data_IF_611741808104
#
_entry.id   IF_611741808104
#
_cell.length_a   1.000
_cell.length_b   1.000
_cell.length_c   1.000
_cell.angle_alpha   90.00
_cell.angle_beta   90.00
_cell.angle_gamma   90.00
#
_symmetry.space_group_name_H-M   'P 1'
#
loop_
_entity.id
_entity.type
_entity.pdbx_description
1 polymer ?
#
# COMPACT_ATOMS: atom_id res chain seq x y z
N UNK A 1 3.78 -5.40 1.51
CA UNK A 1 5.30 -4.71 2.20
C UNK A 1 4.60 -4.03 3.81
N UNK A 2 5.86 -4.46 4.30
CA UNK A 2 5.11 -4.31 5.77
C UNK A 2 6.35 -3.62 6.25
N UNK A 3 6.27 -2.19 6.36
CA UNK A 3 6.82 -0.81 6.68
C UNK A 3 7.35 -1.02 8.68
N UNK A 4 7.63 -0.74 9.02
CA UNK A 4 7.53 -0.16 10.81
C UNK A 4 6.78 0.51 11.15
N UNK A 5 5.76 0.38 12.02
CA UNK A 5 4.54 1.48 12.17
C UNK A 5 4.07 2.67 12.54
N UNK A 6 5.46 3.68 13.36
CA UNK A 6 5.66 4.92 13.55
C UNK A 6 6.06 5.67 12.10
N UNK A 7 7.24 4.23 11.30
CA UNK A 7 7.76 5.35 10.47
C UNK A 7 6.22 5.29 9.35
N UNK A 8 5.76 4.28 8.99
CA UNK A 8 4.86 4.30 7.82
C UNK A 8 3.79 5.77 8.02
N UNK A 9 3.19 5.72 9.68
CA UNK A 9 2.85 6.69 10.16
C UNK A 9 3.07 7.96 9.79
N UNK A 10 4.77 8.45 9.74
CA UNK A 10 5.31 9.55 9.61
C UNK A 10 5.46 10.01 8.18
N UNK A 11 5.28 8.96 7.50
CA UNK A 11 5.33 9.11 5.80
C UNK A 11 4.08 10.05 5.09
N UNK A 12 2.89 8.83 5.69
CA UNK A 12 1.96 9.53 5.60
C UNK A 12 1.51 10.82 6.14
N UNK A 13 1.68 10.54 7.51
CA UNK A 13 1.60 12.95 7.81
C UNK A 13 2.45 13.61 7.26
N UNK A 14 3.50 13.66 6.98
CA UNK A 14 4.38 14.34 6.33
C UNK A 14 3.42 14.54 4.94
N UNK A 15 3.36 13.41 4.39
CA UNK A 15 2.65 13.16 2.49
C UNK A 15 1.36 14.40 2.94
N UNK A 16 0.70 14.05 3.79
CA UNK A 16 -0.69 14.98 3.69
C UNK A 16 -0.39 15.97 3.98
N UNK A 17 0.46 16.62 5.15
CA UNK A 17 0.31 18.05 5.22
C UNK A 17 0.96 18.88 4.52
N UNK A 18 2.21 18.35 3.75
CA UNK A 18 2.61 18.94 2.43
C UNK A 18 1.63 19.20 1.27
N UNK A 19 0.60 18.47 1.17
CA UNK A 19 -0.45 18.45 0.44
C UNK A 19 -1.60 18.91 1.23
N UNK A 20 -2.28 19.25 1.33
CA UNK A 20 -3.25 19.75 2.44
C UNK A 20 -3.12 21.17 1.74
N UNK A 21 -2.58 22.02 1.76
CA UNK A 21 -2.54 23.30 0.42
C UNK A 21 -2.86 23.97 -0.42
N UNK A 22 -2.43 22.48 -1.22
CA UNK A 22 -2.75 22.53 -2.46
C UNK A 22 -4.36 21.81 -2.71
N UNK A 23 -5.08 21.46 -1.97
CA UNK A 23 -7.05 21.66 -1.97
C UNK A 23 -7.23 22.87 -2.13
N UNK A 24 -7.07 23.68 -1.62
CA UNK A 24 -7.39 25.20 -1.43
C UNK A 24 -7.03 25.81 -2.98
N UNK A 25 -5.63 25.36 -3.36
CA UNK A 25 -5.11 25.82 -4.51
C UNK A 25 -6.01 25.37 -5.76
N UNK A 26 -6.06 23.95 -5.66
CA UNK A 26 -6.78 23.66 -6.71
C UNK A 26 -8.39 23.97 -7.28
N UNK A 27 -8.72 23.85 -5.90
CA UNK A 27 -10.28 24.52 -5.60
C UNK A 27 -10.26 26.02 -6.65
N UNK A 28 -9.34 27.01 -6.24
CA UNK A 28 -9.20 28.23 -6.72
C UNK A 28 -8.89 28.00 -8.28
N UNK A 29 -7.95 27.23 -8.33
CA UNK A 29 -7.41 26.98 -9.71
C UNK A 29 -8.33 26.62 -10.55
N UNK A 30 -9.41 25.75 -10.42
CA UNK A 30 -10.70 25.29 -10.88
C UNK A 30 -11.30 26.68 -11.93
N UNK A 31 -12.02 27.09 -10.32
CA UNK A 31 -12.47 28.56 -10.96
C UNK A 31 -12.65 29.35 -11.76
N UNK A 32 -10.97 29.14 -12.27
CA UNK A 32 -10.28 30.01 -13.00
C UNK A 32 -10.10 29.07 -14.59
N UNK A 33 -9.73 28.01 -14.34
CA UNK A 33 -9.63 26.85 -16.09
C UNK A 33 -10.89 25.93 -15.90
N UNK A 34 -11.77 26.08 -15.32
CA UNK A 34 -12.67 25.35 -15.56
C UNK A 34 -12.40 24.00 -14.57
N UNK A 35 -13.82 23.60 -13.79
CA UNK A 35 -13.40 22.70 -13.00
C UNK A 35 -13.48 21.22 -14.01
N UNK A 36 -14.38 20.82 -14.81
CA UNK A 36 -13.81 19.56 -15.69
C UNK A 36 -12.68 18.99 -15.89
N UNK A 37 -11.91 20.18 -16.46
CA UNK A 37 -10.38 20.09 -17.21
C UNK A 37 -9.72 19.35 -15.55
N UNK A 38 -9.39 20.61 -14.75
CA UNK A 38 -8.73 20.43 -13.74
C UNK A 38 -9.13 18.72 -12.71
N UNK A 39 -10.28 18.38 -12.85
CA UNK A 39 -10.57 16.57 -12.16
C UNK A 39 -10.26 15.79 -13.29
N UNK A 40 -10.21 15.59 -14.67
CA UNK A 40 -9.78 15.07 -15.38
C UNK A 40 -8.39 14.66 -15.01
N UNK A 41 -7.40 15.69 -15.50
CA UNK A 41 -6.04 16.07 -15.26
C UNK A 41 -5.91 15.12 -14.29
N UNK A 42 -6.26 15.53 -12.83
CA UNK A 42 -5.78 14.89 -12.04
C UNK A 42 -6.18 13.45 -12.13
N UNK A 43 -7.33 13.11 -12.52
CA UNK A 43 -7.67 11.44 -12.59
C UNK A 43 -6.82 10.98 -13.52
N UNK A 44 -6.11 11.36 -15.09
CA UNK A 44 -5.28 10.68 -16.12
C UNK A 44 -3.86 10.75 -15.23
N UNK A 45 -3.50 11.79 -14.52
CA UNK A 45 -1.95 11.25 -13.61
C UNK A 45 -2.31 10.50 -12.88
N UNK A 46 -3.40 9.98 -12.45
CA UNK A 46 -3.34 9.01 -11.45
C UNK A 46 -3.10 7.54 -11.92
N UNK A 47 -4.30 7.21 -13.20
CA UNK A 47 -4.09 6.36 -13.93
C UNK A 47 -2.61 5.92 -14.54
N UNK A 48 -2.11 6.85 -14.89
CA UNK A 48 -0.91 7.09 -15.44
C UNK A 48 0.78 6.88 -14.31
N UNK A 49 0.73 7.62 -13.39
CA UNK A 49 1.50 7.43 -12.01
C UNK A 49 0.89 6.51 -11.24
N UNK A 50 0.38 6.00 -11.05
CA UNK A 50 -0.07 5.37 -10.05
C UNK A 50 1.11 3.86 -9.67
N UNK A 51 0.61 3.10 -10.44
CA UNK A 51 1.17 1.82 -11.05
C UNK A 51 2.64 1.87 -10.95
N UNK A 52 3.68 3.04 -12.19
CA UNK A 52 4.83 3.18 -11.44
C UNK A 52 5.62 3.33 -10.11
N UNK A 53 4.95 4.41 -9.01
CA UNK A 53 4.97 4.99 -8.21
C UNK A 53 4.77 3.63 -7.26
N UNK A 54 4.08 2.47 -7.32
CA UNK A 54 3.74 1.29 -6.18
C UNK A 54 5.51 0.79 -6.66
N UNK A 55 5.18 0.75 -7.93
CA UNK A 55 6.47 -0.24 -8.48
C UNK A 55 8.17 0.38 -8.04
N UNK A 56 7.95 1.64 -7.60
CA UNK A 56 8.92 1.85 -7.43
C UNK A 56 8.77 1.99 -5.70
N UNK A 57 8.22 1.92 -4.85
CA UNK A 57 8.25 1.07 -3.47
C UNK A 57 8.21 -0.20 -3.56
N UNK A 58 7.60 -1.17 -4.00
CA UNK A 58 8.37 -2.35 -3.84
C UNK A 58 9.34 -2.60 -4.60
N UNK A 59 10.22 -2.08 -5.23
CA UNK A 59 11.38 -2.38 -5.57
C UNK A 59 12.77 -1.98 -4.51
N UNK A 60 12.53 -0.76 -4.12
CA UNK A 60 12.84 -0.04 -2.94
C UNK A 60 13.16 -0.62 -1.67
N UNK A 61 11.77 -1.21 -1.40
CA UNK A 61 11.51 -1.40 0.18
C UNK A 61 11.64 -3.03 -0.18
N UNK A 62 12.75 -3.66 -1.29
CA UNK A 62 12.54 -5.32 -0.58
C UNK A 62 13.56 -5.69 -0.17
N UNK A 63 13.50 -6.21 1.05
CA UNK A 63 14.63 -6.81 1.98
C UNK A 63 14.87 -7.93 1.43
N UNK A 64 14.62 -9.10 0.28
CA UNK A 64 15.55 -9.68 -0.19
C UNK A 64 16.35 -9.13 -1.47
N UNK A 65 16.55 -8.01 -1.70
CA UNK A 65 17.01 -7.55 -2.29
C UNK A 65 18.26 -6.76 -1.52
N UNK A 66 18.22 -6.23 -0.23
CA UNK A 66 18.94 -6.20 0.40
C UNK A 66 19.65 -6.99 1.29
N UNK A 67 19.17 -8.09 1.63
CA UNK A 67 20.18 -9.40 2.00
C UNK A 67 21.09 -9.90 0.61
N UNK A 68 20.28 -9.69 -0.54
CA UNK A 68 21.33 -10.40 -1.24
C UNK A 68 22.82 -9.69 -1.86
N UNK A 69 22.56 -8.37 -1.08
CA UNK A 69 23.74 -6.97 -1.20
C UNK A 69 24.31 -7.35 -0.23
N UNK A 70 24.02 -7.86 1.02
CA UNK A 70 24.66 -7.75 2.59
C UNK A 70 25.60 -9.08 2.28
N UNK A 71 24.93 -10.28 1.84
CA UNK A 71 25.34 -11.77 1.30
C UNK A 71 26.80 -11.57 0.40
N UNK A 72 26.54 -10.41 -0.47
CA UNK A 72 27.44 -10.19 -1.63
C UNK A 72 28.78 -9.21 -0.76
N UNK A 73 28.45 -8.73 0.00
CA UNK A 73 29.39 -7.60 0.39
C UNK A 73 30.46 -8.73 1.56
N UNK A 74 29.82 -9.62 2.16
CA UNK A 74 30.31 -10.09 3.02
C UNK A 74 30.69 -11.78 2.90
N UNK A 75 31.34 -12.44 2.10
CA UNK A 75 31.22 -13.74 1.50
C UNK A 75 31.88 -14.84 2.35
N UNK A 76 32.28 -14.46 3.24
CA UNK A 76 33.23 -15.40 4.59
C UNK A 76 32.35 -15.13 5.68
N UNK A 77 31.42 -14.91 5.84
CA UNK A 77 30.59 -14.91 7.29
C UNK A 77 28.88 -14.92 7.11
N UNK A 78 28.79 -16.04 6.20
CA UNK A 78 27.00 -16.50 6.22
C UNK A 78 25.95 -17.37 7.09
N UNK A 79 26.41 -16.91 8.39
CA UNK A 79 26.34 -17.39 9.64
C UNK A 79 25.91 -16.62 10.43
N UNK A 80 26.64 -15.17 10.40
CA UNK A 80 26.49 -14.59 12.22
C UNK A 80 26.66 -12.60 11.48
N UNK A 81 25.83 -12.41 10.76
CA UNK A 81 25.65 -10.85 10.48
C UNK A 81 24.20 -10.08 11.57
N UNK A 82 23.26 -11.39 11.70
CA UNK A 82 22.16 -10.65 12.78
C UNK A 82 22.89 -9.30 13.90
N UNK A 83 22.90 -8.38 13.64
CA UNK A 83 22.61 -7.47 14.39
C UNK A 83 22.27 -7.64 16.16
N UNK A 84 21.45 -8.77 15.70
CA UNK A 84 20.63 -9.40 17.20
C UNK A 84 19.73 -10.19 16.48
N UNK A 85 19.85 -11.47 17.69
CA UNK A 85 18.74 -13.01 17.30
C UNK A 85 18.29 -12.73 18.26
N UNK A 86 17.03 -12.82 18.48
CA UNK A 86 15.71 -13.37 19.35
C UNK A 86 15.30 -14.57 18.89
N UNK A 87 15.27 -15.13 20.53
CA UNK A 87 14.19 -16.16 20.42
C UNK A 87 12.42 -15.58 20.50
N UNK A 88 11.68 -15.98 19.23
CA UNK A 88 10.45 -15.42 19.34
C UNK A 88 9.63 -16.48 20.10
N UNK A 89 9.67 -17.57 20.14
CA UNK A 89 8.89 -18.55 20.25
C UNK A 89 9.68 -20.27 20.73
N UNK A 90 9.45 -20.94 21.60
CA UNK A 90 10.11 -22.25 21.61
C UNK A 90 9.10 -23.17 22.06
N UNK A 91 7.89 -23.47 21.43
CA UNK A 91 6.81 -24.62 21.87
C UNK A 91 7.28 -25.82 21.67
N UNK A 92 6.86 -26.92 22.21
CA UNK A 92 6.69 -28.40 21.85
C UNK A 92 5.17 -28.77 21.82
N UNK A 93 4.44 -29.14 20.82
CA UNK A 93 3.13 -29.49 21.30
C UNK A 93 3.02 -31.26 20.53
N UNK A 94 2.56 -31.83 21.31
CA UNK A 94 2.42 -33.65 21.36
C UNK A 94 1.40 -34.06 20.78
N UNK A 95 1.46 -34.29 19.61
CA UNK A 95 0.64 -35.29 19.30
C UNK A 95 0.01 -36.54 19.36
N UNK A 96 -1.09 -36.68 19.01
CA UNK A 96 -2.23 -38.06 19.86
C UNK A 96 -1.34 -39.48 19.31
N UNK A 97 -0.60 -39.21 18.42
CA UNK A 97 0.44 -40.71 17.28
C UNK A 97 2.03 -40.57 18.01
N UNK A 98 1.68 -39.94 19.87
CA UNK A 98 2.80 -40.43 20.46
C UNK A 98 4.37 -39.49 19.91
N UNK A 99 4.20 -38.71 18.71
CA UNK A 99 5.28 -38.03 18.06
C UNK A 99 4.78 -36.35 18.86
N UNK A 100 6.52 -35.89 19.46
CA UNK A 100 6.76 -34.59 19.99
C UNK A 100 6.83 -33.27 18.62
N UNK A 101 6.38 -32.63 18.43
CA UNK A 101 6.99 -31.41 17.64
C UNK A 101 7.40 -30.65 18.65
N UNK A 102 8.90 -30.09 18.07
CA UNK A 102 9.44 -28.92 18.94
C UNK A 102 9.65 -27.64 17.84
N UNK A 103 8.55 -26.29 17.99
CA UNK A 103 8.32 -25.55 16.97
C UNK A 103 9.37 -24.39 17.74
N UNK A 104 10.74 -23.76 16.87
CA UNK A 104 11.72 -22.69 17.12
C UNK A 104 11.15 -21.70 16.24
N UNK A 105 10.99 -20.34 16.76
CA UNK A 105 11.37 -18.77 15.83
C UNK A 105 12.47 -18.52 16.36
N UNK A 106 13.05 -18.12 15.53
CA UNK A 106 14.19 -17.11 15.83
C UNK A 106 14.10 -15.72 14.55
N UNK A 107 14.11 -15.07 15.51
CA UNK A 107 14.25 -13.57 14.55
C UNK A 107 15.29 -12.61 14.69
N UNK A 108 15.85 -12.44 13.69
CA UNK A 108 17.56 -12.35 13.42
C UNK A 108 17.52 -10.93 12.71
N UNK A 109 17.87 -9.75 13.24
CA UNK A 109 17.19 -8.27 12.61
C UNK A 109 18.98 -8.01 12.09
N UNK A 110 18.54 -7.59 10.91
CA UNK A 110 19.66 -6.99 9.94
C UNK A 110 20.06 -5.65 9.62
N UNK A 111 21.40 -4.76 9.30
CA UNK A 111 21.19 -3.19 9.09
C UNK A 111 22.07 -3.29 7.59
N UNK A 112 21.17 -2.70 6.88
CA UNK A 112 21.73 -2.32 5.22
C UNK A 112 21.89 -0.75 4.98
N UNK A 113 22.90 -0.29 4.72
CA UNK A 113 22.94 1.08 4.51
C UNK A 113 21.90 1.62 4.98
N UNK A 114 21.63 1.94 6.59
CA UNK A 114 21.31 2.63 7.20
C UNK A 114 19.56 2.27 7.03
N UNK A 115 19.08 1.42 6.39
CA UNK A 115 17.60 0.80 6.83
C UNK A 115 17.65 -0.79 7.53
N UNK A 116 17.05 -1.30 8.31
CA UNK A 116 17.29 -2.15 9.01
C UNK A 116 15.69 -3.24 8.78
N UNK A 117 15.66 -4.44 8.86
CA UNK A 117 14.74 -5.45 8.64
C UNK A 117 15.65 -6.68 9.60
N UNK A 118 13.85 -7.34 9.82
CA UNK A 118 13.91 -8.51 10.55
C UNK A 118 13.52 -9.70 9.67
N UNK A 119 14.64 -10.85 10.01
CA UNK A 119 14.71 -11.98 9.19
C UNK A 119 13.64 -13.19 10.39
N UNK A 120 12.78 -13.60 10.16
CA UNK A 120 11.90 -14.53 10.77
C UNK A 120 12.29 -16.04 9.88
N UNK A 121 13.15 -17.25 10.74
CA UNK A 121 13.02 -18.23 10.55
C UNK A 121 11.83 -19.20 11.62
N UNK A 122 11.96 -20.15 10.91
CA UNK A 122 10.50 -20.82 12.13
C UNK A 122 11.27 -22.57 11.47
N UNK A 123 11.48 -23.19 12.36
CA UNK A 123 12.19 -24.40 12.15
C UNK A 123 10.91 -25.55 13.22
N UNK A 124 10.40 -26.60 12.55
CA UNK A 124 9.81 -27.49 12.98
C UNK A 124 10.83 -28.89 13.04
N UNK A 125 10.73 -29.16 14.26
CA UNK A 125 11.49 -30.80 14.25
C UNK A 125 10.80 -31.70 14.69
N UNK A 126 10.35 -33.10 14.25
CA UNK A 126 9.56 -33.77 14.65
C UNK A 126 10.76 -35.03 15.42
N UNK A 127 10.03 -35.43 16.61
CA UNK A 127 10.55 -36.42 16.96
C UNK A 127 9.34 -37.36 17.53
N UNK A 128 9.97 -38.85 17.60
CA UNK A 128 8.84 -39.94 18.01
C UNK A 128 9.75 -39.96 19.49
N UNK A 129 8.47 -40.57 20.49
CA UNK A 129 8.63 -39.88 21.68
C UNK A 129 9.53 -41.92 22.35
N UNK A 130 9.19 -42.63 21.65
CA UNK A 130 10.14 -44.43 21.63
C UNK A 130 11.15 -43.91 21.55
N UNK A 131 11.52 -42.75 20.92
CA UNK A 131 13.14 -42.79 20.32
C UNK A 131 13.60 -41.43 20.96
N UNK A 132 14.32 -40.91 21.66
CA UNK A 132 15.19 -40.00 22.63
C UNK A 132 16.21 -39.36 21.04
N UNK A 133 16.20 -40.27 19.95
CA UNK A 133 17.50 -39.95 19.55
C UNK A 133 17.02 -40.25 17.75
N UNK A 134 16.03 -40.09 17.29
CA UNK A 134 15.63 -40.16 15.79
C UNK A 134 14.60 -39.09 15.40
N UNK A 135 15.19 -37.81 14.85
CA UNK A 135 14.50 -36.74 14.23
C UNK A 135 14.16 -37.25 12.57
N UNK A 136 12.76 -37.21 12.76
CA UNK A 136 11.64 -37.89 11.66
C UNK A 136 11.99 -36.93 11.02
N UNK A 137 11.47 -35.76 10.96
CA UNK A 137 11.94 -34.19 10.16
C UNK A 137 12.09 -33.17 10.68
N UNK A 138 13.18 -32.60 10.17
CA UNK A 138 13.20 -31.25 10.14
C UNK A 138 12.55 -30.17 8.85
N UNK A 139 11.52 -29.55 9.25
CA UNK A 139 11.06 -28.69 8.20
C UNK A 139 11.22 -27.35 8.60
N UNK A 140 11.88 -26.63 7.80
CA UNK A 140 12.43 -25.41 8.16
C UNK A 140 11.60 -24.63 7.07
N UNK A 141 11.08 -23.35 7.21
CA UNK A 141 10.00 -22.74 6.40
C UNK A 141 10.96 -21.58 5.83
N UNK A 142 10.21 -21.03 4.62
CA UNK A 142 11.24 -20.28 4.17
C UNK A 142 10.85 -19.08 5.23
N UNK A 143 12.38 -18.15 4.89
CA UNK A 143 12.23 -17.01 5.90
C UNK A 143 11.32 -15.94 5.56
N UNK A 144 10.81 -15.75 6.34
CA UNK A 144 10.04 -14.33 6.42
C UNK A 144 10.79 -12.83 6.83
N UNK A 145 10.32 -11.99 6.05
CA UNK A 145 10.56 -10.86 6.05
C UNK A 145 9.79 -9.52 6.86
N UNK A 146 10.12 -9.37 7.84
CA UNK A 146 9.17 -8.13 8.23
C UNK A 146 10.17 -7.02 9.17
N UNK A 147 8.98 -6.32 9.36
CA UNK A 147 9.62 -4.67 10.27
C UNK A 147 10.59 -4.14 9.40
N UNK A 148 10.13 -3.97 8.25
CA UNK A 148 11.29 -3.02 7.80
C UNK A 148 11.45 -1.74 8.11
N UNK A 149 12.85 -0.87 8.69
CA UNK A 149 13.33 0.70 8.88
C UNK A 149 13.79 0.98 8.02
N UNK A 150 13.60 1.98 7.17
CA UNK A 150 13.90 2.78 5.59
C UNK A 150 14.94 3.69 6.40
N UNK A 151 16.22 4.06 5.82
CA UNK A 151 17.17 4.31 6.02
C UNK A 151 16.64 6.11 5.42
N UNK A 152 17.04 7.21 6.31
CA UNK A 152 16.55 8.49 6.05
C UNK A 152 16.41 9.45 4.69
N UNK A 153 17.51 9.13 3.33
CA UNK A 153 17.50 9.32 2.06
C UNK A 153 15.93 8.63 1.97
N UNK A 154 15.74 7.42 2.39
CA UNK A 154 14.41 6.16 1.52
C UNK A 154 13.28 7.22 1.97
N UNK A 155 13.10 7.00 3.32
CA UNK A 155 12.24 7.30 3.94
C UNK A 155 11.68 9.14 3.29
N UNK A 156 12.86 10.06 2.79
CA UNK A 156 12.28 11.32 2.08
C UNK A 156 11.65 11.28 0.97
N UNK A 157 12.64 10.15 0.21
CA UNK A 157 11.94 9.42 -1.33
C UNK A 157 10.27 8.97 -1.39
N UNK A 158 10.13 8.37 0.02
CA UNK A 158 8.66 7.66 0.20
C UNK A 158 7.90 9.21 0.13
N UNK A 159 8.09 9.87 1.33
CA UNK A 159 7.78 11.00 1.70
C UNK A 159 7.11 12.05 0.58
N UNK A 160 7.97 12.17 -0.31
CA UNK A 160 7.92 12.83 -1.56
C UNK A 160 7.03 11.98 -2.54
N UNK A 161 6.84 10.68 -3.38
CA UNK A 161 6.01 9.78 -3.43
C UNK A 161 4.36 9.69 -2.88
N UNK A 162 4.29 9.99 -1.72
CA UNK A 162 2.97 9.87 -1.13
C UNK A 162 2.33 11.35 -1.10
N UNK A 163 3.34 11.97 -1.00
CA UNK A 163 3.18 13.97 -1.97
C UNK A 163 2.47 14.05 -3.00
N UNK A 164 3.33 13.32 -4.18
CA UNK A 164 2.64 13.32 -5.17
C UNK A 164 1.40 12.91 -5.65
N UNK A 165 1.09 11.52 -5.08
CA UNK A 165 -0.07 10.64 -5.38
C UNK A 165 -1.26 11.58 -4.77
N UNK A 166 -0.85 11.93 -3.29
CA UNK A 166 -1.93 13.13 -2.54
C UNK A 166 -2.21 14.25 -3.64
N UNK A 167 -1.21 14.88 -4.39
CA UNK A 167 -0.84 16.12 -5.29
C UNK A 167 -2.26 15.51 -5.96
N UNK A 168 -2.32 14.62 -6.85
CA UNK A 168 -2.96 14.21 -7.72
C UNK A 168 -4.33 14.27 -7.10
N UNK A 169 -4.31 13.59 -6.19
CA UNK A 169 -6.10 13.65 -5.55
C UNK A 169 -6.71 15.21 -5.32
N UNK A 170 -5.60 16.05 -4.64
CA UNK A 170 -6.11 17.32 -4.68
C UNK A 170 -6.70 17.72 -5.95
N UNK A 171 -6.70 17.54 -7.50
CA UNK A 171 -6.99 17.87 -8.38
C UNK A 171 -8.04 17.65 -8.43
N UNK A 172 -8.21 16.72 -8.02
CA UNK A 172 -9.90 16.03 -8.04
C UNK A 172 -10.48 16.64 -6.99
N UNK A 173 -10.05 16.33 -5.58
CA UNK A 173 -11.17 16.57 -4.48
C UNK A 173 -11.45 18.10 -4.15
N UNK A 174 -10.30 19.22 -4.48
CA UNK A 174 -10.69 20.32 -4.77
C UNK A 174 -11.85 21.04 -5.22
N UNK A 175 -11.70 21.32 -6.71
CA UNK A 175 -13.01 21.25 -7.11
C UNK A 175 -14.11 20.61 -7.05
N UNK A 176 -14.82 18.75 -6.55
CA UNK A 176 -15.43 18.18 -7.10
C UNK A 176 -16.53 18.65 -5.64
N UNK A 177 -16.54 19.30 -4.40
CA UNK A 177 -17.33 19.60 -3.80
C UNK A 177 -18.30 20.72 -4.41
N UNK A 178 -17.45 21.76 -4.85
CA UNK A 178 -18.49 22.97 -5.68
C UNK A 178 -18.78 22.21 -6.89
N UNK A 179 -18.15 21.27 -7.58
CA UNK A 179 -18.86 21.08 -9.07
C UNK A 179 -20.04 20.22 -8.90
N UNK A 180 -19.95 19.51 -7.93
CA UNK A 180 -21.75 19.18 -7.31
C UNK A 180 -22.63 19.70 -6.71
N UNK A 181 -22.54 20.61 -6.42
CA UNK A 181 -23.40 21.67 -5.89
C UNK A 181 -23.88 22.20 -6.74
N UNK A 182 -23.20 22.12 -7.98
CA UNK A 182 -23.28 23.27 -9.16
C UNK A 182 -24.21 22.74 -10.54
N UNK A 183 -24.07 21.15 -10.28
CA UNK A 183 -25.05 20.20 -11.06
C UNK A 183 -26.41 20.04 -10.72
N UNK A 184 -26.95 20.62 -9.43
CA UNK A 184 -28.26 19.97 -9.17
C UNK A 184 -28.73 21.53 -8.27
N UNK A 185 -30.39 21.21 -8.46
CA UNK A 185 -30.96 22.32 -8.07
C UNK A 185 -31.27 22.44 -6.62
N UNK A 186 -30.94 23.96 -6.19
CA UNK A 186 -30.72 23.88 -4.58
C UNK A 186 -31.84 22.92 -3.91
N UNK A 187 -33.12 22.72 -3.98
CA UNK A 187 -34.25 21.66 -3.32
C UNK A 187 -33.85 20.09 -3.40
N UNK A 188 -32.94 19.53 -4.29
CA UNK A 188 -32.72 18.51 -4.20
C UNK A 188 -30.96 18.48 -4.18
N UNK A 189 -30.60 18.93 -3.79
CA UNK A 189 -28.17 19.60 -3.80
C UNK A 189 -28.17 18.48 -2.89
N UNK A 190 -28.60 18.48 -1.49
CA UNK A 190 -28.27 17.25 -0.63
C UNK A 190 -28.05 15.83 -0.54
N UNK A 191 -29.46 15.77 -1.16
CA UNK A 191 -29.93 14.28 -1.54
C UNK A 191 -29.23 13.82 -2.71
N UNK A 192 -28.70 14.56 -4.15
CA UNK A 192 -28.80 14.55 -4.67
C UNK A 192 -26.77 14.37 -4.93
N UNK A 193 -26.36 15.36 -3.98
CA UNK A 193 -24.47 14.72 -3.64
C UNK A 193 -24.60 13.57 -2.91
N UNK A 194 -25.57 13.26 -1.93
CA UNK A 194 -25.38 12.08 -1.06
C UNK A 194 -25.13 11.00 -2.02
N UNK A 195 -26.24 10.51 -3.05
CA UNK A 195 -26.21 9.52 -3.64
C UNK A 195 -24.68 9.25 -4.28
N UNK A 196 -24.16 10.25 -5.29
CA UNK A 196 -22.60 9.86 -5.84
C UNK A 196 -22.08 9.37 -4.45
N UNK A 197 -21.39 10.36 -3.55
CA UNK A 197 -20.75 9.75 -2.62
C UNK A 197 -20.91 8.29 -1.70
N UNK A 198 -21.98 7.87 -1.66
CA UNK A 198 -22.49 6.78 -1.01
C UNK A 198 -22.37 5.54 -2.11
N UNK A 199 -22.72 5.80 -3.44
CA UNK A 199 -22.24 4.78 -4.35
C UNK A 199 -20.57 4.22 -4.65
N UNK A 200 -20.48 5.56 -4.86
CA UNK A 200 -18.60 5.65 -5.45
C UNK A 200 -17.89 5.11 -4.47
N UNK A 201 -17.99 5.43 -2.94
CA UNK A 201 -17.43 5.04 -1.57
C UNK A 201 -17.48 3.90 -1.18
N UNK A 202 -18.92 3.70 -1.27
CA UNK A 202 -19.50 2.28 -0.79
C UNK A 202 -18.97 1.19 -1.88
N UNK A 203 -19.79 1.01 -2.87
CA UNK A 203 -19.78 0.11 -3.84
C UNK A 203 -18.18 0.17 -4.15
N UNK A 204 -18.12 1.50 -5.40
CA UNK A 204 -16.51 1.46 -5.47
C UNK A 204 -15.60 0.96 -4.50
N UNK A 205 -15.33 1.92 -3.56
CA UNK A 205 -14.41 2.29 -2.70
C UNK A 205 -14.13 0.63 -1.53
N UNK A 206 -15.41 0.32 -1.20
CA UNK A 206 -15.50 -0.53 -0.13
C UNK A 206 -15.15 -1.91 -1.24
N UNK A 207 -15.00 -2.39 -2.06
CA UNK A 207 -15.04 -3.55 -3.09
C UNK A 207 -13.43 -3.92 -3.19
N UNK A 208 -12.48 -2.24 -3.00
CA UNK A 208 -11.35 -2.34 -3.41
C UNK A 208 -10.33 -3.44 -2.74
N UNK A 209 -10.98 -3.85 -0.92
CA UNK A 209 -9.98 -4.65 -0.45
C UNK A 209 -10.26 -6.19 -1.33
N UNK A 210 -11.36 -6.42 -1.06
CA UNK A 210 -12.24 -7.29 -1.50
C UNK A 210 -11.86 -7.92 -3.08
N UNK A 211 -11.80 -7.43 -4.27
CA UNK A 211 -11.18 -7.23 -5.25
C UNK A 211 -9.83 -7.81 -5.46
N UNK A 212 -8.93 -6.72 -4.69
CA UNK A 212 -7.70 -6.47 -5.01
C UNK A 212 -6.76 -7.77 -4.09
N UNK A 213 -7.70 -8.73 -3.36
CA UNK A 213 -7.18 -9.72 -2.38
C UNK A 213 -7.31 -10.93 -3.49
N UNK A 214 -9.15 -10.88 -3.96
CA UNK A 214 -9.05 -12.32 -4.86
C UNK A 214 -8.08 -12.03 -6.22
N UNK A 215 -7.59 -10.52 -6.91
CA UNK A 215 -6.85 -10.54 -7.95
C UNK A 215 -5.11 -11.20 -7.43
N UNK A 216 -5.01 -10.89 -6.40
CA UNK A 216 -3.60 -11.38 -5.78
C UNK A 216 -3.35 -12.67 -5.31
N UNK A 217 -4.56 -13.55 -4.92
CA UNK A 217 -4.80 -14.52 -5.12
C UNK A 217 -4.93 -15.80 -6.36
N UNK A 218 -5.26 -14.91 -7.26
CA UNK A 218 -5.83 -15.49 -8.60
C UNK A 218 -4.30 -15.88 -9.64
N UNK A 219 -3.50 -14.49 -9.11
CA UNK A 219 -2.42 -14.10 -9.92
C UNK A 219 -1.09 -13.84 -8.95
N UNK A 220 -0.57 -14.73 -8.31
CA UNK A 220 0.52 -14.64 -7.71
C UNK A 220 1.64 -14.08 -8.31
N UNK A 221 1.95 -14.21 -9.01
CA UNK A 221 3.17 -13.52 -10.19
C UNK A 221 3.61 -11.85 -10.46
N UNK A 222 2.14 -11.30 -10.42
CA UNK A 222 2.34 -10.13 -9.90
C UNK A 222 1.75 -8.97 -8.92
N UNK A 223 2.36 -8.54 -7.69
CA UNK A 223 2.41 -8.33 -6.79
C UNK A 223 1.23 -6.94 -6.76
N UNK A 224 1.58 -6.11 -7.52
CA UNK A 224 0.66 -5.05 -8.12
C UNK A 224 -0.75 -5.50 -8.51
N UNK A 225 -1.20 -6.84 -9.05
CA UNK A 225 -2.44 -6.61 -9.44
C UNK A 225 -3.70 -6.25 -9.37
N UNK A 226 -3.40 -6.60 -7.54
CA UNK A 226 -5.04 -5.20 -7.17
C UNK A 226 -5.07 -3.87 -7.72
N UNK A 227 -3.85 -3.49 -8.09
CA UNK A 227 -4.08 -1.94 -8.56
C UNK A 227 -5.34 -2.01 -9.99
N UNK A 228 -5.25 -2.52 -10.71
CA UNK A 228 -5.79 -2.29 -11.69
C UNK A 228 -7.30 -2.51 -11.36
N UNK A 229 -7.86 -2.57 -10.38
CA UNK A 229 -9.06 -2.58 -10.14
C UNK A 229 -9.29 -0.97 -9.51
N UNK A 230 -8.24 -0.46 -9.13
CA UNK A 230 -9.08 0.85 -9.05
C UNK A 230 -8.55 2.18 -9.84
N UNK A 231 -7.16 1.54 -10.77
CA UNK A 231 -6.57 2.18 -11.94
C UNK A 231 -7.83 2.38 -13.10
N UNK A 232 -8.72 0.97 -12.95
CA UNK A 232 -9.90 0.53 -14.37
C UNK A 232 -10.73 1.86 -14.18
N UNK A 233 -11.58 1.82 -12.40
CA UNK A 233 -12.27 2.35 -12.31
C UNK A 233 -12.15 3.94 -12.23
N UNK A 234 -10.89 4.28 -12.30
CA UNK A 234 -10.47 5.65 -12.20
C UNK A 234 -10.47 6.07 -13.87
N UNK A 235 -9.89 5.06 -14.88
CA UNK A 235 -10.04 5.31 -16.20
C UNK A 235 -11.37 5.05 -16.70
N UNK A 236 -12.25 4.12 -16.44
CA UNK A 236 -13.51 4.11 -16.73
C UNK A 236 -14.52 5.75 -16.11
N UNK A 237 -14.20 5.84 -15.21
CA UNK A 237 -14.29 7.42 -14.72
C UNK A 237 -13.79 8.81 -15.26
N UNK A 238 -12.49 8.69 -15.79
CA UNK A 238 -11.86 9.82 -16.57
C UNK A 238 -12.62 9.47 -18.37
N UNK A 239 -12.96 8.64 -18.72
CA UNK A 239 -14.02 8.56 -20.30
C UNK A 239 -15.15 8.95 -20.14
N UNK A 240 -15.80 8.44 -19.31
CA UNK A 240 -16.99 8.74 -18.59
C UNK A 240 -17.57 10.02 -18.47
N UNK A 241 -16.15 10.76 -17.68
CA UNK A 241 -16.25 12.56 -17.11
C UNK A 241 -15.48 13.32 -18.78
N UNK A 242 -14.78 12.54 -19.44
CA UNK A 242 -14.66 13.36 -20.81
C UNK A 242 -15.85 13.30 -21.45
N UNK A 243 -16.45 12.70 -21.81
CA UNK A 243 -17.79 12.24 -22.81
C UNK A 243 -19.04 12.92 -21.95
N UNK A 244 -19.37 12.92 -20.66
CA UNK A 244 -20.39 13.65 -20.24
C UNK A 244 -20.21 15.08 -19.37
N UNK A 245 -19.41 15.31 -19.03
CA UNK A 245 -19.36 16.26 -18.04
C UNK A 245 -19.56 17.73 -18.83
N UNK A 246 -19.75 19.14 -18.55
CA UNK A 246 -19.77 19.97 -19.37
C UNK A 246 -19.44 21.39 -18.52
N UNK A 247 -18.70 21.87 -19.02
CA UNK A 247 -17.90 23.35 -18.42
C UNK A 247 -18.92 24.39 -18.53
N UNK A 248 -19.87 24.12 -18.75
CA UNK A 248 -20.96 25.46 -18.56
C UNK A 248 -21.59 25.20 -17.05
N UNK A 249 -21.11 26.33 -16.59
CA UNK A 249 -21.77 27.26 -15.19
C UNK A 249 -23.13 27.69 -15.76
N UNK A 250 -24.52 26.75 -15.53
CA UNK A 250 -25.60 27.24 -15.80
C UNK A 250 -25.92 28.51 -14.86
N UNK A 251 -26.40 28.82 -15.47
CA UNK A 251 -26.68 30.44 -14.95
C UNK A 251 -28.26 30.58 -14.24
N UNK A 252 -29.08 29.66 -14.69
CA UNK A 252 -30.03 29.54 -13.65
C UNK A 252 -30.65 29.03 -12.80
N UNK A 253 -29.79 28.42 -11.71
CA UNK A 253 -30.03 27.34 -10.80
C UNK A 253 -30.82 28.21 -9.52
N UNK A 254 -31.11 29.40 -9.75
CA UNK A 254 -32.08 29.94 -8.30
C UNK A 254 -33.55 29.71 -8.61
N UNK A 255 -34.14 28.82 -9.67
CA UNK A 255 -35.77 28.54 -9.41
C UNK A 255 -35.84 27.34 -8.76
#
# INVERSE_FOLDING_TARGET
>A
MKIEFMQNREILLWGIALATPFFVFFGWLSDQFGRKWIMLTGMLLGVVFYRPIFSTFLKDADAKVWMGKLEEQHPNKKLSFADRDFLLKNDTVKTNDGTILFIRQVKSIYTYGGNQFAKTFTDTTQVKADYMLKIISTQVSAPVYSDKILSTALKWKFIFLVWVMIFFVTMVYGPVAAFLVELFPTKIRYTSMSLPYHIGNGVFGGLVPFIATLLSTTFTSDPLVGLWYPIGVAALCFVIGTLYLTNKVDKNIHD
#
